data_IF_222058000915
#
_entry.id   IF_222058000915
#
_cell.length_a   1.000
_cell.length_b   1.000
_cell.length_c   1.000
_cell.angle_alpha   90.00
_cell.angle_beta   90.00
_cell.angle_gamma   90.00
#
_symmetry.space_group_name_H-M   'P 1'
#
loop_
_entity.id
_entity.type
_entity.pdbx_description
1 polymer ?
#
# COMPACT_ATOMS: atom_id res chain seq x y z
N UNK A 1 -4.55 1.55 2.50
CA UNK A 1 -4.42 0.09 1.96
C UNK A 1 -2.97 -0.01 1.45
N UNK A 2 -2.58 -1.34 1.16
CA UNK A 2 -1.51 -1.49 0.77
C UNK A 2 -1.32 -1.95 -0.55
N UNK A 3 -1.08 -1.55 -1.74
CA UNK A 3 -1.07 -2.43 -3.14
C UNK A 3 0.17 -2.68 -3.47
N UNK A 4 0.64 -3.68 -4.66
CA UNK A 4 1.28 -3.97 -5.11
C UNK A 4 1.33 -4.31 -6.41
N UNK A 5 1.93 -3.95 -7.22
CA UNK A 5 2.06 -4.81 -8.63
C UNK A 5 3.46 -5.86 -8.71
N UNK A 6 2.83 -7.35 -9.20
CA UNK A 6 3.44 -8.11 -9.34
C UNK A 6 4.40 -8.21 -10.78
N UNK A 7 5.60 -7.88 -10.81
CA UNK A 7 6.41 -7.72 -12.54
C UNK A 7 6.67 -9.09 -12.81
N UNK A 8 5.89 -9.48 -13.52
CA UNK A 8 6.49 -11.28 -14.18
C UNK A 8 7.72 -11.25 -14.87
N UNK A 9 8.84 -12.04 -14.68
CA UNK A 9 9.89 -11.84 -15.18
C UNK A 9 10.14 -11.98 -16.64
N UNK A 10 8.86 -11.84 -17.64
CA UNK A 10 8.64 -12.78 -19.09
C UNK A 10 8.24 -11.51 -19.92
N UNK A 11 9.17 -11.71 -20.37
CA UNK A 11 9.60 -9.97 -21.96
C UNK A 11 8.24 -9.90 -22.51
N UNK A 12 7.10 -10.06 -22.63
CA UNK A 12 5.65 -10.30 -23.67
C UNK A 12 4.80 -9.29 -22.07
N UNK A 13 4.00 -8.16 -22.37
CA UNK A 13 2.93 -7.54 -21.92
C UNK A 13 3.21 -6.96 -20.64
N UNK A 14 2.94 -5.75 -20.43
CA UNK A 14 2.81 -4.62 -19.01
C UNK A 14 1.64 -4.78 -18.35
N UNK A 15 1.52 -6.36 -17.89
CA UNK A 15 0.29 -6.73 -17.12
C UNK A 15 0.92 -7.70 -16.10
N UNK A 16 1.38 -6.66 -15.02
CA UNK A 16 1.39 -7.10 -13.65
C UNK A 16 0.26 -7.19 -13.19
N UNK A 17 0.27 -8.50 -12.56
CA UNK A 17 -1.10 -8.70 -11.70
C UNK A 17 -1.05 -7.35 -10.33
N UNK A 18 -2.14 -6.86 -10.38
CA UNK A 18 -2.37 -6.01 -9.14
C UNK A 18 -3.28 -5.77 -8.10
N UNK A 19 -2.09 -5.90 -7.19
CA UNK A 19 -3.56 -6.97 -5.95
C UNK A 19 -2.90 -6.00 -4.26
N UNK A 20 -3.55 -5.96 -3.70
CA UNK A 20 -4.11 -5.33 -2.44
C UNK A 20 -4.73 -5.42 -1.05
N UNK A 21 -4.68 -5.35 -0.44
CA UNK A 21 -4.49 -5.44 1.09
C UNK A 21 -5.23 -4.16 1.67
N UNK A 22 -5.86 -4.18 3.03
CA UNK A 22 -6.07 -3.27 4.22
C UNK A 22 -4.99 -3.87 5.12
N UNK A 23 -4.29 -3.01 5.58
CA UNK A 23 -3.17 -2.75 6.51
C UNK A 23 -3.19 -1.61 7.51
N UNK A 24 -3.26 -1.92 8.86
CA UNK A 24 -3.44 -0.82 9.70
C UNK A 24 -2.25 -1.12 10.76
N UNK A 25 -1.11 -1.99 10.41
CA UNK A 25 0.05 -2.04 11.30
C UNK A 25 0.96 -0.95 9.97
N UNK A 26 0.63 0.26 10.17
CA UNK A 26 1.45 1.31 9.24
C UNK A 26 2.23 1.77 10.38
N UNK A 27 2.94 2.51 10.42
CA UNK A 27 4.82 3.55 10.96
C UNK A 27 5.69 4.23 9.79
N UNK A 28 5.69 5.40 10.01
CA UNK A 28 7.07 6.40 9.45
C UNK A 28 8.35 5.73 10.64
N UNK A 29 9.40 5.54 9.84
CA UNK A 29 10.51 5.02 10.13
C UNK A 29 11.41 6.08 10.06
N UNK A 30 11.72 6.62 9.01
CA UNK A 30 13.00 7.62 8.94
C UNK A 30 12.41 8.93 8.12
N UNK A 31 12.92 10.07 8.11
CA UNK A 31 12.93 11.02 7.27
C UNK A 31 14.22 11.08 6.55
N UNK A 32 15.73 10.80 6.54
CA UNK A 32 16.71 10.23 5.60
C UNK A 32 17.00 8.86 5.87
N UNK A 33 17.05 8.65 4.84
CA UNK A 33 15.99 8.19 3.77
C UNK A 33 14.78 8.05 4.43
N UNK A 34 14.10 8.53 3.39
CA UNK A 34 12.35 8.50 3.87
C UNK A 34 12.09 7.11 3.65
N UNK A 35 11.90 6.51 5.43
CA UNK A 35 11.15 5.08 5.09
C UNK A 35 9.92 5.05 5.71
N UNK A 36 9.30 4.27 5.55
CA UNK A 36 7.89 3.86 6.33
C UNK A 36 8.00 1.93 6.66
N UNK A 37 6.86 1.66 7.27
CA UNK A 37 6.87 -0.04 7.60
C UNK A 37 5.31 -0.29 7.48
N UNK A 38 5.11 -1.57 7.50
CA UNK A 38 3.78 -2.07 7.34
C UNK A 38 4.37 -3.43 7.43
N UNK A 39 3.34 -4.21 8.10
CA UNK A 39 3.61 -5.43 9.16
C UNK A 39 2.48 -6.64 8.09
N UNK A 40 2.71 -7.17 7.29
CA UNK A 40 1.94 -7.70 6.64
C UNK A 40 2.17 -9.80 6.91
N UNK A 41 1.10 -9.98 7.47
CA UNK A 41 0.43 -11.17 7.72
C UNK A 41 1.10 -12.04 6.41
N UNK A 42 2.37 -13.50 6.98
CA UNK A 42 2.76 -14.04 5.90
C UNK A 42 1.50 -14.79 4.88
N UNK A 43 0.41 -14.95 5.57
CA UNK A 43 -0.40 -16.00 5.01
C UNK A 43 -2.04 -14.87 4.64
N UNK A 44 -1.47 -13.28 4.53
CA UNK A 44 -2.24 -12.34 4.14
C UNK A 44 -2.34 -12.28 2.52
N UNK A 45 -3.17 -13.11 1.89
CA UNK A 45 -3.77 -13.35 0.94
C UNK A 45 -3.56 -11.91 0.07
N UNK A 46 -2.52 -10.98 -0.49
CA UNK A 46 -2.52 -9.74 -1.25
C UNK A 46 -3.47 -10.50 -2.46
N UNK A 47 -5.12 -9.71 -2.50
CA UNK A 47 -5.97 -10.47 -3.69
C UNK A 47 -5.97 -9.40 -4.34
N UNK A 48 -6.11 -10.38 -5.55
CA UNK A 48 -6.66 -9.64 -7.26
C UNK A 48 -7.50 -8.69 -6.93
N UNK A 49 -7.56 -7.19 -6.18
CA UNK A 49 -8.44 -6.52 -5.74
C UNK A 49 -9.20 -5.69 -6.21
N UNK A 50 -8.10 -5.42 -7.54
CA UNK A 50 -8.82 -4.30 -8.46
C UNK A 50 -9.74 -4.81 -10.02
N UNK A 51 -9.29 -6.11 -9.99
CA UNK A 51 -9.80 -7.15 -10.85
C UNK A 51 -11.49 -7.10 -10.60
N UNK A 52 -11.33 -7.69 -9.23
CA UNK A 52 -12.58 -8.28 -8.42
C UNK A 52 -13.60 -7.37 -8.24
N UNK A 53 -13.39 -6.22 -7.88
CA UNK A 53 -13.78 -4.86 -7.21
C UNK A 53 -13.53 -3.83 -8.89
N UNK A 54 -14.51 -3.73 -9.60
CA UNK A 54 -13.98 -2.66 -10.77
C UNK A 54 -14.42 -1.17 -10.50
N UNK A 55 -15.01 -1.15 -9.57
CA UNK A 55 -15.70 -0.08 -9.25
C UNK A 55 -14.64 0.59 -8.18
N UNK A 56 -13.39 0.55 -7.73
CA UNK A 56 -12.80 1.42 -6.67
C UNK A 56 -11.52 1.84 -8.14
N UNK A 57 -11.91 3.55 -7.61
CA UNK A 57 -11.11 4.19 -8.70
C UNK A 57 -9.69 4.05 -8.04
N UNK A 58 -8.37 3.54 -9.23
CA UNK A 58 -7.19 3.84 -9.35
C UNK A 58 -6.41 3.80 -10.21
N UNK A 59 -5.37 4.49 -10.49
CA UNK A 59 -4.35 4.77 -11.48
C UNK A 59 -3.28 4.17 -10.69
N UNK A 60 -2.13 3.90 -12.05
CA UNK A 60 -0.67 3.32 -11.72
C UNK A 60 0.32 4.21 -11.48
N UNK A 61 1.08 4.53 -10.12
CA UNK A 61 2.11 4.80 -9.89
C UNK A 61 2.51 4.95 -10.89
N UNK A 62 3.09 6.43 -10.92
CA UNK A 62 4.67 6.92 -12.36
C UNK A 62 5.78 6.45 -12.35
N UNK A 63 6.65 6.09 -10.37
CA UNK A 63 7.62 5.79 -10.30
C UNK A 63 7.65 4.33 -10.08
N UNK A 64 6.96 3.57 -9.76
CA UNK A 64 6.44 1.94 -9.49
C UNK A 64 5.44 1.04 -10.50
N UNK A 65 4.73 1.78 -10.90
CA UNK A 65 3.46 1.21 -11.86
C UNK A 65 2.27 0.87 -10.87
N UNK A 66 2.70 0.49 -9.43
CA UNK A 66 1.82 0.21 -8.47
C UNK A 66 0.69 0.85 -8.38
N UNK A 67 -0.92 0.42 -8.12
CA UNK A 67 -2.06 1.10 -8.16
C UNK A 67 -1.70 2.19 -6.49
N UNK A 68 -2.54 3.59 -7.26
CA UNK A 68 -2.68 4.71 -6.30
C UNK A 68 -4.37 4.73 -6.22
N UNK A 69 -4.86 4.16 -4.82
CA UNK A 69 -6.21 3.64 -4.91
C UNK A 69 -7.02 5.69 -4.49
N UNK A 70 -8.06 5.74 -5.48
CA UNK A 70 -9.11 7.21 -5.25
C UNK A 70 -9.59 6.82 -3.82
N UNK A 71 -10.04 8.30 -3.78
CA UNK A 71 -10.28 8.63 -2.32
C UNK A 71 -9.53 7.92 -1.15
N UNK A 72 -8.50 7.88 -1.09
CA UNK A 72 -7.62 8.15 -0.23
C UNK A 72 -6.96 9.49 0.19
N UNK A 73 -6.60 9.58 1.23
CA UNK A 73 -6.40 11.25 2.08
C UNK A 73 -4.88 11.66 1.83
N UNK A 74 -4.25 10.37 1.41
CA UNK A 74 -2.68 10.37 0.94
C UNK A 74 -2.71 9.13 0.57
N UNK A 75 -2.03 9.32 -0.89
CA UNK A 75 -0.64 7.97 -1.08
C UNK A 75 0.41 8.47 -0.93
N UNK A 76 1.25 7.15 -0.56
CA UNK A 76 3.07 7.05 -0.65
C UNK A 76 3.11 6.01 -1.77
N UNK A 77 3.79 6.22 -2.86
CA UNK A 77 4.59 5.38 -4.07
C UNK A 77 5.70 5.25 -3.22
N UNK A 78 6.20 3.74 -3.04
CA UNK A 78 7.22 3.09 -2.25
C UNK A 78 8.06 2.27 -3.00
N UNK A 79 9.57 1.72 -3.30
CA UNK A 79 9.67 0.82 -3.32
C UNK A 79 10.66 0.10 -1.72
N UNK A 80 10.40 -1.52 -2.28
CA UNK A 80 10.75 -2.09 -1.39
C UNK A 80 12.33 -1.54 -0.85
N UNK A 81 12.11 -1.45 0.10
CA UNK A 81 13.96 -1.37 0.78
C UNK A 81 14.46 -2.64 1.65
N UNK A 82 13.48 -2.99 2.47
CA UNK A 82 14.38 -4.05 3.42
C UNK A 82 12.65 -5.26 3.09
N UNK A 83 12.59 -6.43 3.92
CA UNK A 83 11.82 -7.06 4.18
C UNK A 83 12.73 -7.70 5.72
N UNK A 84 11.61 -8.01 6.53
CA UNK A 84 12.33 -8.47 8.09
C UNK A 84 11.30 -9.45 8.12
N UNK A 85 11.87 -10.43 8.81
CA UNK A 85 10.93 -11.94 8.86
C UNK A 85 10.31 -11.76 10.62
N UNK A 86 9.35 -11.58 10.89
CA UNK A 86 9.02 -11.49 12.01
C UNK A 86 7.91 -11.95 13.13
N UNK A 87 8.18 -13.25 13.25
CA UNK A 87 7.44 -14.25 13.65
C UNK A 87 6.29 -14.57 12.88
N UNK A 88 5.21 -14.47 12.68
CA UNK A 88 4.08 -14.90 11.36
C UNK A 88 3.95 -13.80 10.74
N UNK A 89 4.59 -12.53 10.84
CA UNK A 89 4.09 -11.57 9.78
C UNK A 89 5.61 -11.08 9.27
N UNK A 90 5.57 -10.30 7.99
CA UNK A 90 6.90 -10.04 7.10
C UNK A 90 6.68 -8.38 7.86
N UNK A 91 7.95 -7.82 8.58
CA UNK A 91 7.87 -6.09 8.35
C UNK A 91 8.39 -5.90 7.01
N UNK A 92 7.73 -5.22 6.36
CA UNK A 92 7.83 -4.59 5.04
C UNK A 92 8.31 -2.88 4.90
N UNK A 93 9.66 -2.84 4.86
CA UNK A 93 10.16 -1.88 4.91
C UNK A 93 10.36 -0.81 3.54
N UNK A 94 9.42 -0.17 3.15
CA UNK A 94 9.55 0.91 1.76
C UNK A 94 10.05 2.06 1.92
N UNK A 95 10.99 2.58 1.24
CA UNK A 95 11.63 3.77 0.90
C UNK A 95 10.22 4.75 0.29
N UNK A 96 10.16 5.48 1.00
CA UNK A 96 9.14 6.58 -0.10
C UNK A 96 9.52 7.53 -1.51
N UNK A 97 8.96 7.41 -2.82
CA UNK A 97 9.74 7.55 -3.77
C UNK A 97 8.89 9.40 -3.88
N UNK A 98 7.67 8.96 -3.83
CA UNK A 98 7.03 10.67 -3.71
C UNK A 98 5.57 9.75 -3.04
N UNK A 99 4.86 11.45 -2.28
CA UNK A 99 3.88 11.12 -1.54
C UNK A 99 3.08 12.48 -2.08
N UNK A 100 1.84 12.36 -2.23
CA UNK A 100 0.64 12.59 -2.83
C UNK A 100 -0.29 13.20 -2.32
N UNK A 101 -1.20 14.16 -1.69
CA UNK A 101 -2.26 14.54 -0.89
C UNK A 101 -3.34 15.14 -1.28
N UNK A 102 -4.16 14.36 -2.24
CA UNK A 102 -5.61 14.56 -3.07
C UNK A 102 -6.14 15.24 -2.03
N UNK A 103 -6.78 14.78 -0.68
CA UNK A 103 -7.84 15.50 0.59
C UNK A 103 -6.72 15.44 1.59
N UNK A 104 -6.24 16.71 1.66
CA UNK A 104 -5.55 16.79 2.90
C UNK A 104 -6.42 17.62 3.67
N UNK A 105 -7.67 17.83 3.64
CA UNK A 105 -8.62 18.30 4.86
C UNK A 105 -10.02 17.21 4.80
N UNK A 106 -9.54 16.05 4.42
CA UNK A 106 -10.26 14.76 5.19
C UNK A 106 -10.84 14.30 6.32
N UNK A 107 -11.23 13.33 6.63
CA UNK A 107 -11.03 12.92 7.90
C UNK A 107 -10.86 11.89 8.03
N UNK A 108 -9.16 11.09 8.64
CA UNK A 108 -8.69 9.37 8.63
C UNK A 108 -9.40 8.95 9.18
N UNK A 109 -9.75 7.31 8.64
CA UNK A 109 -10.48 6.38 9.35
C UNK A 109 -9.38 5.64 10.01
N UNK A 110 -9.79 5.59 11.40
CA UNK A 110 -8.94 4.99 12.78
C UNK A 110 -9.96 3.56 12.91
N UNK A 111 -8.53 2.97 13.31
CA UNK A 111 -9.21 1.12 13.50
C UNK A 111 -9.19 1.52 15.04
N UNK A 112 -10.28 1.30 15.83
CA UNK A 112 -10.20 1.26 17.29
C UNK A 112 -11.15 0.21 18.00
N UNK A 113 -10.50 -0.94 19.19
CA UNK A 113 -11.23 -1.63 19.81
C UNK A 113 -11.84 -2.41 18.52
N UNK A 114 -11.48 -2.80 17.17
CA UNK A 114 -11.87 -3.86 16.20
C UNK A 114 -12.87 -3.17 15.54
N UNK A 115 -12.81 -2.23 15.06
CA UNK A 115 -14.14 -1.55 14.35
C UNK A 115 -13.26 0.13 13.68
N UNK A 116 -13.71 0.49 12.45
CA UNK A 116 -13.49 1.64 12.02
C UNK A 116 -14.03 2.67 12.70
N UNK A 117 -13.79 4.25 12.64
CA UNK A 117 -14.32 5.00 13.11
C UNK A 117 -13.70 6.60 12.03
N UNK A 118 -14.52 7.01 11.93
CA UNK A 118 -13.91 8.70 11.39
C UNK A 118 -12.98 9.16 12.87
N UNK A 119 -11.95 9.89 12.67
CA UNK A 119 -11.47 10.91 13.44
C UNK A 119 -12.43 12.28 13.89
N UNK A 120 -13.08 12.31 15.08
CA UNK A 120 -13.98 13.93 14.87
C UNK A 120 -15.18 12.99 15.92
#
# INVERSE_FOLDING_TARGET
MVTARETEDTSDTASGDDVGMTATAFLSVSLEPPLVLVSLRRQARMREVLDTQPDVPHRPGSLTGAPLVGGALATLECRTHQVVEAGDHSLVLGEVLAANLPSPEGLPLLHFRGRYRALG
#
